data_IF_917230329642
#
_entry.id   IF_917230329642
#
_cell.length_a   1.000
_cell.length_b   1.000
_cell.length_c   1.000
_cell.angle_alpha   90.00
_cell.angle_beta   90.00
_cell.angle_gamma   90.00
#
_symmetry.space_group_name_H-M   'P 1'
#
loop_
_entity.id
_entity.type
_entity.pdbx_description
1 polymer ?
#
# COMPACT_ATOMS: atom_id res chain seq x y z
N UNK A 1 -11.21 39.60 38.14
CA UNK A 1 -11.35 39.87 37.20
C UNK A 1 -10.12 39.31 36.24
N UNK A 2 -10.42 38.29 35.83
CA UNK A 2 -11.13 36.71 35.95
C UNK A 2 -9.91 35.67 35.69
N UNK A 3 -9.22 35.19 37.02
CA UNK A 3 -8.98 33.64 36.56
C UNK A 3 -9.81 32.56 36.30
N UNK A 4 -11.06 33.02 36.12
CA UNK A 4 -11.94 31.85 35.57
C UNK A 4 -11.99 31.90 33.88
N UNK A 5 -11.51 32.77 33.02
CA UNK A 5 -11.76 32.87 31.95
C UNK A 5 -10.42 32.09 30.73
N UNK A 6 -9.11 31.91 31.79
CA UNK A 6 -8.42 30.72 31.53
C UNK A 6 -8.50 29.56 31.32
N UNK A 7 -9.21 28.58 32.37
CA UNK A 7 -9.71 27.56 32.19
C UNK A 7 -10.88 26.91 30.96
N UNK A 8 -11.69 28.34 30.46
CA UNK A 8 -12.51 27.89 29.65
C UNK A 8 -12.23 27.41 28.11
N UNK A 9 -10.95 27.24 28.00
CA UNK A 9 -10.41 26.99 25.96
C UNK A 9 -9.78 25.78 25.99
N UNK A 10 -9.99 24.96 27.15
CA UNK A 10 -9.44 23.48 26.79
C UNK A 10 -10.53 22.43 27.08
N UNK A 11 -12.20 22.92 27.04
CA UNK A 11 -13.22 21.87 26.55
C UNK A 11 -14.39 21.71 25.56
N UNK A 12 -13.85 22.11 24.26
CA UNK A 12 -14.36 22.38 23.43
C UNK A 12 -13.91 21.92 21.57
N UNK A 13 -14.17 20.27 22.00
CA UNK A 13 -14.34 19.53 20.31
C UNK A 13 -14.14 18.15 20.53
N UNK A 14 -14.73 17.23 21.33
CA UNK A 14 -15.15 16.12 21.23
C UNK A 14 -16.45 15.49 21.07
N UNK A 15 -16.64 16.08 19.77
CA UNK A 15 -18.30 15.72 19.13
C UNK A 15 -18.00 15.12 17.82
N UNK A 16 -18.08 13.45 18.05
CA UNK A 16 -18.99 12.74 17.48
C UNK A 16 -18.26 12.03 15.85
N UNK A 17 -17.69 11.29 16.11
CA UNK A 17 -18.29 9.63 15.02
C UNK A 17 -17.58 8.71 15.77
N UNK A 18 -18.52 7.91 16.44
CA UNK A 18 -17.83 6.18 16.62
C UNK A 18 -19.06 6.23 15.39
N UNK A 19 -17.90 5.52 14.72
CA UNK A 19 -18.29 5.01 13.49
C UNK A 19 -18.52 2.99 14.28
N UNK A 20 -19.72 2.73 14.20
CA UNK A 20 -19.76 1.51 15.05
C UNK A 20 -19.15 0.95 13.21
N UNK A 21 -18.45 0.35 13.73
CA UNK A 21 -17.44 -0.71 12.59
C UNK A 21 -18.78 -2.02 12.66
N UNK A 22 -19.20 -2.62 11.60
CA UNK A 22 -20.27 -3.19 11.36
C UNK A 22 -19.26 -4.12 10.96
N UNK A 23 -19.17 -5.56 11.93
CA UNK A 23 -18.62 -6.72 11.04
C UNK A 23 -18.57 -7.21 9.71
N UNK A 24 -17.51 -6.85 9.17
CA UNK A 24 -16.63 -6.43 7.73
C UNK A 24 -17.05 -8.04 7.66
N UNK A 25 -17.83 -8.84 7.49
CA UNK A 25 -17.96 -10.35 6.84
C UNK A 25 -16.70 -9.85 5.61
N UNK A 26 -16.03 -11.33 5.80
CA UNK A 26 -14.86 -11.84 4.46
C UNK A 26 -15.88 -11.25 3.33
N UNK A 27 -15.82 -10.46 2.08
CA UNK A 27 -16.19 -10.34 1.08
C UNK A 27 -15.68 -11.43 0.01
N UNK A 28 -15.52 -12.15 0.44
CA UNK A 28 -14.97 -13.47 -0.58
C UNK A 28 -15.99 -13.61 -2.44
N UNK A 29 -15.28 -12.40 -2.91
CA UNK A 29 -15.83 -12.07 -4.17
C UNK A 29 -16.07 -13.82 -4.82
N UNK A 30 -17.15 -14.06 -5.51
CA UNK A 30 -17.45 -15.63 -6.01
C UNK A 30 -16.18 -15.36 -7.09
N UNK A 31 -15.40 -17.03 -7.40
CA UNK A 31 -15.11 -16.86 -8.57
C UNK A 31 -16.44 -15.99 -10.20
N UNK A 32 -15.76 -14.71 -10.21
CA UNK A 32 -16.25 -14.40 -11.19
C UNK A 32 -16.60 -15.44 -12.28
N UNK A 33 -17.96 -15.99 -12.49
CA UNK A 33 -18.26 -16.41 -14.37
C UNK A 33 -17.54 -16.12 -15.10
N UNK A 34 -17.11 -16.76 -15.96
CA UNK A 34 -16.56 -16.31 -17.17
C UNK A 34 -16.63 -15.00 -17.83
N UNK A 35 -16.38 -13.78 -17.15
CA UNK A 35 -16.61 -12.97 -18.50
C UNK A 35 -16.05 -13.56 -20.00
N UNK A 36 -16.51 -13.17 -21.22
CA UNK A 36 -15.46 -13.46 -22.19
C UNK A 36 -14.16 -12.71 -22.07
N UNK A 37 -13.10 -12.71 -22.87
CA UNK A 37 -11.94 -12.20 -22.51
C UNK A 37 -12.33 -10.36 -23.53
N UNK A 38 -12.09 -9.37 -22.30
CA UNK A 38 -12.01 -8.26 -23.01
C UNK A 38 -10.88 -7.63 -23.49
N UNK A 39 -10.81 -7.24 -24.70
CA UNK A 39 -9.77 -6.74 -25.75
C UNK A 39 -9.75 -5.43 -25.69
N UNK A 40 -10.65 -4.93 -25.41
CA UNK A 40 -10.69 -3.30 -25.30
C UNK A 40 -9.68 -2.55 -24.48
N UNK A 41 -8.80 -1.65 -25.31
CA UNK A 41 -7.87 -0.74 -24.65
C UNK A 41 -8.57 0.12 -24.00
N UNK A 42 -8.35 0.13 -22.33
CA UNK A 42 -8.90 1.05 -21.62
C UNK A 42 -7.51 1.58 -20.63
N UNK A 43 -7.56 3.12 -20.21
CA UNK A 43 -7.02 3.38 -18.98
C UNK A 43 -7.64 3.99 -18.21
N UNK A 44 -7.62 3.76 -16.75
CA UNK A 44 -7.94 4.78 -15.79
C UNK A 44 -7.30 5.31 -15.18
N UNK A 45 -7.50 6.60 -14.44
CA UNK A 45 -7.08 7.55 -13.49
C UNK A 45 -8.00 7.90 -12.34
N UNK A 46 -7.28 7.33 -11.37
CA UNK A 46 -7.38 7.36 -9.93
C UNK A 46 -6.88 8.38 -8.86
N UNK A 47 -7.37 8.77 -7.96
CA UNK A 47 -6.40 9.77 -6.99
C UNK A 47 -6.74 9.16 -5.71
N UNK A 48 -6.26 8.59 -4.34
CA UNK A 48 -6.19 8.60 -3.37
C UNK A 48 -5.74 9.79 -2.45
N UNK A 49 -5.67 10.17 -1.56
CA UNK A 49 -4.97 11.58 -1.01
C UNK A 49 -4.86 10.91 1.12
N UNK A 50 -3.81 10.54 1.21
CA UNK A 50 -3.50 10.43 3.23
C UNK A 50 -3.45 11.74 3.60
N UNK A 51 -4.13 12.39 4.50
CA UNK A 51 -3.71 13.44 5.05
C UNK A 51 -3.94 12.94 6.82
N UNK A 52 -3.46 13.56 7.86
CA UNK A 52 -3.22 13.56 9.45
C UNK A 52 -3.11 15.10 9.86
N UNK A 53 -3.56 15.04 11.01
CA UNK A 53 -3.19 15.85 12.19
C UNK A 53 -2.30 15.29 13.13
N UNK A 54 -1.11 15.74 13.09
CA UNK A 54 -0.08 14.54 14.46
C UNK A 54 -0.16 15.60 15.70
N UNK A 55 0.10 15.81 16.98
CA UNK A 55 0.53 16.36 17.59
C UNK A 55 1.50 15.35 18.48
N UNK A 56 2.57 15.77 18.78
CA UNK A 56 3.40 15.16 19.59
C UNK A 56 3.69 15.80 20.88
N UNK A 57 3.44 15.26 21.88
CA UNK A 57 3.33 15.45 23.40
C UNK A 57 5.04 15.74 24.07
N UNK A 58 5.86 14.54 23.23
CA UNK A 58 6.73 14.50 23.82
C UNK A 58 8.41 13.84 22.34
N UNK A 59 8.81 13.65 22.36
CA UNK A 59 9.85 15.27 22.86
C UNK A 59 9.68 16.39 22.30
N UNK A 60 9.53 17.74 23.61
CA UNK A 60 9.17 19.14 22.78
C UNK A 60 10.64 19.33 21.97
N UNK A 61 10.39 20.25 20.90
CA UNK A 61 11.03 20.73 20.40
C UNK A 61 11.42 22.31 20.67
N UNK A 62 12.68 22.78 20.06
CA UNK A 62 12.89 24.02 20.28
C UNK A 62 12.38 24.91 18.79
N UNK A 63 11.31 26.17 19.21
CA UNK A 63 10.74 27.22 18.09
C UNK A 63 12.63 27.37 17.36
N UNK A 64 12.21 28.08 16.39
CA UNK A 64 13.62 29.36 15.87
C UNK A 64 13.64 30.61 16.73
N UNK A 65 12.75 30.59 17.71
CA UNK A 65 12.91 31.71 19.04
C UNK A 65 13.54 31.18 20.26
N UNK A 66 13.56 29.66 20.06
CA UNK A 66 14.05 29.15 21.84
C UNK A 66 13.37 28.65 22.44
N UNK A 67 12.35 28.47 22.27
CA UNK A 67 10.79 28.37 23.14
C UNK A 67 11.12 26.57 23.22
N UNK A 68 10.25 26.10 24.28
CA UNK A 68 10.19 24.42 23.81
C UNK A 68 8.49 24.69 23.71
N UNK A 69 8.42 24.15 22.82
CA UNK A 69 6.76 23.70 22.12
C UNK A 69 6.88 22.12 21.57
N UNK A 70 5.20 22.08 22.11
CA UNK A 70 5.03 20.70 20.73
C UNK A 70 4.99 20.92 19.85
N UNK A 71 5.22 19.76 19.18
CA UNK A 71 5.00 19.77 17.73
C UNK A 71 3.83 19.39 17.25
N UNK A 72 3.50 20.08 16.64
CA UNK A 72 1.67 20.13 15.50
C UNK A 72 1.97 19.80 14.50
N UNK A 73 1.07 19.30 13.41
CA UNK A 73 1.12 19.60 12.15
C UNK A 73 0.04 18.94 11.20
N UNK A 74 -0.77 19.70 10.36
CA UNK A 74 -1.32 19.04 9.18
C UNK A 74 -0.09 18.38 8.12
N UNK A 75 -0.84 16.86 7.98
CA UNK A 75 0.33 16.49 6.87
C UNK A 75 -0.16 15.87 6.03
N UNK A 76 0.26 15.60 4.26
CA UNK A 76 -0.46 14.75 3.59
C UNK A 76 0.85 13.55 3.79
N UNK A 77 0.59 13.06 4.51
CA UNK A 77 2.01 11.67 4.18
C UNK A 77 1.91 10.83 3.10
N UNK A 78 0.83 10.58 2.36
CA UNK A 78 0.85 9.79 0.90
C UNK A 78 -0.17 10.35 -0.12
N UNK A 79 0.15 10.90 -1.19
CA UNK A 79 -0.84 10.80 -1.92
C UNK A 79 -0.71 10.35 -3.72
N UNK A 80 -1.71 9.17 -4.16
CA UNK A 80 -1.29 8.59 -5.17
C UNK A 80 -2.16 8.69 -6.36
N UNK A 81 -1.27 8.53 -7.82
CA UNK A 81 -2.11 9.18 -8.77
C UNK A 81 -2.06 7.57 -9.57
N UNK A 82 -3.21 6.71 -9.61
CA UNK A 82 -3.20 5.84 -10.07
C UNK A 82 -3.66 5.38 -11.24
N UNK A 83 -2.45 5.47 -12.35
CA UNK A 83 -2.39 5.10 -13.83
C UNK A 83 -3.22 3.67 -14.00
N UNK A 84 -3.73 2.82 -14.13
CA UNK A 84 -3.97 1.57 -14.86
C UNK A 84 -4.54 1.46 -15.68
N UNK A 85 -3.55 0.75 -16.79
CA UNK A 85 -4.54 0.22 -18.20
C UNK A 85 -4.46 -1.32 -18.12
N UNK A 86 -5.36 -1.23 -19.26
CA UNK A 86 -5.72 -2.85 -19.94
C UNK A 86 -5.12 -2.13 -21.20
N UNK A 87 -4.43 -3.38 -22.00
CA UNK A 87 -4.57 -2.79 -23.55
C UNK A 87 -4.90 -3.96 -24.10
N UNK A 88 -5.15 -5.67 -23.30
CA UNK A 88 -6.01 -6.13 -24.27
C UNK A 88 -6.24 -7.13 -22.87
N UNK A 89 -6.88 -8.49 -22.93
CA UNK A 89 -7.23 -9.64 -21.68
C UNK A 89 -5.16 -9.90 -21.75
N UNK A 90 -4.50 -9.75 -22.10
CA UNK A 90 -3.36 -10.58 -21.98
C UNK A 90 -2.27 -9.76 -21.31
N UNK A 91 -2.18 -8.13 -21.61
CA UNK A 91 -1.25 -6.97 -21.41
C UNK A 91 -2.06 -5.86 -20.23
N UNK A 92 -1.52 -5.74 -19.16
CA UNK A 92 -2.17 -4.68 -18.36
C UNK A 92 -0.87 -3.60 -17.61
N UNK A 93 -1.04 -2.30 -17.18
CA UNK A 93 0.36 -1.76 -17.11
C UNK A 93 -0.27 -1.21 -15.95
N UNK A 94 0.51 -0.51 -14.63
CA UNK A 94 -0.08 0.06 -13.83
C UNK A 94 1.29 1.39 -13.67
N UNK A 95 0.80 2.37 -13.27
CA UNK A 95 1.98 3.57 -13.07
C UNK A 95 1.10 4.27 -11.68
N UNK A 96 2.15 4.78 -10.81
CA UNK A 96 1.67 5.51 -9.57
C UNK A 96 2.39 6.09 -8.69
N UNK A 97 2.71 7.54 -8.90
CA UNK A 97 3.78 7.65 -8.50
C UNK A 97 3.53 8.15 -6.89
N UNK A 98 3.93 8.56 -5.73
CA UNK A 98 3.69 8.52 -4.76
C UNK A 98 4.71 10.03 -4.29
N UNK A 99 3.74 10.53 -3.57
CA UNK A 99 4.51 11.69 -2.60
C UNK A 99 5.18 11.44 -0.87
N UNK A 100 6.41 11.84 -0.73
CA UNK A 100 6.92 12.12 0.18
C UNK A 100 7.51 13.10 0.73
N UNK A 101 7.46 13.36 2.02
CA UNK A 101 8.14 14.56 2.41
C UNK A 101 10.00 14.25 2.02
N UNK A 102 10.46 15.12 1.78
CA UNK A 102 12.23 15.21 1.40
C UNK A 102 12.41 16.07 2.95
N UNK A 103 13.56 15.10 3.45
CA UNK A 103 14.56 15.46 4.65
C UNK A 103 15.87 15.45 4.40
N UNK A 104 16.36 15.19 3.10
CA UNK A 104 17.66 14.56 3.13
C UNK A 104 18.72 16.46 3.48
N UNK A 105 19.36 15.95 3.90
CA UNK A 105 20.31 17.63 4.64
C UNK A 105 21.19 17.19 3.40
N UNK A 106 20.88 19.16 2.92
CA UNK A 106 21.88 19.60 1.89
C UNK A 106 21.02 18.96 0.17
N UNK A 107 19.75 19.07 0.39
CA UNK A 107 18.78 18.95 -0.89
C UNK A 107 18.28 20.38 -0.87
N UNK A 108 17.89 20.54 -1.67
CA UNK A 108 17.93 22.03 -2.57
C UNK A 108 15.64 22.25 -2.16
N UNK A 109 14.93 20.50 -2.14
CA UNK A 109 14.13 20.19 -1.82
C UNK A 109 13.75 19.97 -0.32
N UNK A 110 14.62 20.22 0.32
CA UNK A 110 14.31 19.85 2.22
C UNK A 110 13.38 20.75 2.52
N UNK A 111 12.59 19.93 3.38
CA UNK A 111 11.02 20.27 3.29
C UNK A 111 9.68 20.21 2.47
N UNK A 112 10.35 20.48 1.19
CA UNK A 112 9.15 19.77 -0.17
C UNK A 112 8.85 18.68 -0.11
N UNK A 113 7.57 18.92 -0.38
CA UNK A 113 6.76 17.18 -0.82
C UNK A 113 6.88 16.91 -2.51
N UNK A 114 8.14 15.90 -2.44
CA UNK A 114 8.79 15.62 -3.41
C UNK A 114 7.70 14.37 -4.24
N UNK A 115 7.76 14.10 -5.52
CA UNK A 115 7.45 12.96 -6.40
C UNK A 115 8.23 11.93 -6.58
N UNK A 116 8.08 10.94 -6.11
CA UNK A 116 8.90 9.17 -6.27
C UNK A 116 8.18 8.31 -6.91
N UNK A 117 8.34 7.46 -7.74
CA UNK A 117 7.82 6.52 -8.23
C UNK A 117 7.56 4.71 -7.78
N UNK A 118 6.19 4.83 -7.09
CA UNK A 118 6.13 3.80 -6.08
C UNK A 118 5.93 2.50 -6.80
N UNK A 119 5.45 2.49 -8.40
CA UNK A 119 4.45 1.46 -9.03
C UNK A 119 5.07 2.03 -10.28
N UNK A 120 5.48 0.71 -11.47
CA UNK A 120 5.38 1.39 -12.74
C UNK A 120 5.69 -0.32 -13.45
N UNK A 121 4.96 -1.36 -13.46
CA UNK A 121 4.95 -2.66 -14.07
C UNK A 121 4.27 -3.17 -15.33
N UNK A 122 4.18 -3.51 -16.35
CA UNK A 122 3.77 -4.13 -16.96
C UNK A 122 3.20 -5.67 -16.38
N UNK A 123 2.34 -6.21 -16.77
CA UNK A 123 1.61 -7.51 -16.39
C UNK A 123 1.03 -8.24 -17.61
N UNK A 124 1.63 -9.44 -17.94
CA UNK A 124 1.42 -10.17 -18.62
C UNK A 124 0.28 -11.54 -17.70
N UNK A 125 -0.96 -11.39 -18.50
CA UNK A 125 -2.37 -12.31 -17.92
C UNK A 125 -1.72 -13.29 -18.61
N UNK A 126 -2.14 -14.94 -17.85
CA UNK A 126 -2.20 -16.13 -18.29
C UNK A 126 -3.62 -16.95 -18.24
N UNK A 127 -4.75 -16.33 -18.17
CA UNK A 127 -5.84 -16.53 -17.77
C UNK A 127 -6.62 -17.69 -19.03
N UNK A 128 -5.95 -18.05 -20.15
CA UNK A 128 -6.09 -18.55 -21.13
C UNK A 128 -5.45 -19.98 -21.17
N UNK A 129 -4.45 -20.23 -20.34
CA UNK A 129 -3.84 -21.33 -20.36
C UNK A 129 -3.63 -22.00 -18.45
N UNK A 130 -3.49 -20.83 -17.65
CA UNK A 130 -3.43 -21.66 -16.48
C UNK A 130 -4.77 -20.67 -14.79
N UNK A 131 -5.05 -21.52 -14.17
CA UNK A 131 -6.14 -21.27 -13.75
C UNK A 131 -6.60 -19.47 -13.21
N UNK A 132 -7.35 -18.95 -13.80
CA UNK A 132 -7.66 -17.62 -13.23
C UNK A 132 -6.93 -16.61 -12.43
N UNK A 133 -6.78 -15.28 -13.05
CA UNK A 133 -5.64 -14.41 -12.08
C UNK A 133 -4.03 -15.52 -11.72
N UNK A 134 -3.65 -15.71 -13.06
CA UNK A 134 -2.19 -16.11 -13.24
C UNK A 134 -1.83 -15.08 -14.28
N UNK A 135 -0.68 -14.52 -13.40
CA UNK A 135 0.44 -13.11 -14.09
C UNK A 135 1.60 -13.39 -14.00
N UNK A 136 2.29 -12.72 -15.16
CA UNK A 136 3.72 -12.31 -14.83
C UNK A 136 3.27 -10.65 -15.05
N UNK A 137 5.01 -9.95 -13.85
CA UNK A 137 5.39 -8.69 -13.69
C UNK A 137 6.58 -8.82 -13.99
N UNK A 138 6.78 -7.07 -14.97
CA UNK A 138 8.07 -6.96 -14.92
C UNK A 138 8.35 -5.22 -14.57
N UNK A 139 8.89 -4.68 -13.90
CA UNK A 139 9.11 -2.95 -13.21
C UNK A 139 9.35 -3.24 -12.10
N UNK A 140 8.85 -1.08 -11.43
CA UNK A 140 8.52 -1.82 -9.88
C UNK A 140 7.16 -2.02 -9.72
N UNK A 141 6.91 -3.22 -8.41
CA UNK A 141 6.03 -3.87 -8.39
C UNK A 141 5.91 -4.40 -6.68
N UNK A 142 4.66 -4.37 -6.83
CA UNK A 142 4.67 -4.69 -5.28
C UNK A 142 5.30 -6.26 -4.81
N UNK A 143 5.50 -6.32 -3.85
CA UNK A 143 6.72 -7.51 -3.26
C UNK A 143 5.62 -8.79 -2.77
N UNK A 144 5.63 -9.70 -2.38
CA UNK A 144 4.44 -10.85 -2.91
C UNK A 144 4.18 -10.86 -0.92
N UNK A 145 4.74 -10.50 0.26
CA UNK A 145 4.27 -10.56 1.47
C UNK A 145 3.80 -9.13 2.04
N UNK A 146 4.20 -7.98 1.22
CA UNK A 146 3.39 -7.00 1.73
C UNK A 146 2.03 -6.70 1.03
N UNK A 147 1.94 -7.13 -0.36
CA UNK A 147 0.70 -7.06 -1.31
C UNK A 147 -0.43 -7.89 0.06
N UNK A 148 0.31 -9.38 -0.15
CA UNK A 148 -0.77 -9.95 1.19
C UNK A 148 -1.19 -9.39 2.20
N UNK A 149 0.17 -8.94 3.32
CA UNK A 149 -0.10 -8.43 4.24
C UNK A 149 -0.83 -7.26 3.96
N UNK A 150 -0.92 -6.55 3.10
CA UNK A 150 -1.96 -5.03 3.04
C UNK A 150 -3.39 -5.18 2.95
N UNK A 151 -3.36 -6.58 2.18
CA UNK A 151 -4.81 -7.42 1.71
C UNK A 151 -5.53 -8.23 3.21
N UNK A 152 -5.08 -8.34 4.68
CA UNK A 152 -5.16 -8.70 5.43
C UNK A 152 -5.59 -6.93 6.25
N UNK A 153 -4.87 -6.37 6.27
CA UNK A 153 -4.60 -5.15 7.30
C UNK A 153 -5.56 -4.05 6.62
N UNK A 154 -6.49 -4.14 7.53
CA UNK A 154 -7.95 -3.13 6.66
C UNK A 154 -7.57 -1.72 7.52
N UNK A 155 -6.37 -1.10 7.99
CA UNK A 155 -6.15 -0.28 8.83
C UNK A 155 -5.36 0.58 7.98
N UNK A 156 -4.91 0.53 6.87
CA UNK A 156 -4.14 1.36 5.84
C UNK A 156 -4.57 2.90 5.85
N UNK A 157 -5.20 3.19 6.19
CA UNK A 157 -5.62 4.89 6.54
C UNK A 157 -4.22 5.20 8.28
N UNK A 158 -4.16 4.50 8.44
CA UNK A 158 -3.53 4.52 9.76
C UNK A 158 -1.90 4.67 9.94
N UNK A 159 -1.41 3.96 8.32
CA UNK A 159 -0.29 4.20 7.73
C UNK A 159 0.66 2.65 7.44
N UNK A 160 1.63 2.73 7.05
CA UNK A 160 2.43 1.83 6.73
C UNK A 160 1.94 0.19 7.49
N UNK A 161 2.25 -0.76 7.17
CA UNK A 161 2.35 -2.02 7.49
C UNK A 161 3.31 -2.41 8.40
N UNK A 162 3.05 -2.65 9.49
CA UNK A 162 4.49 -2.73 10.31
C UNK A 162 5.86 -3.41 10.18
N UNK A 163 6.01 -4.12 9.05
CA UNK A 163 6.90 -4.84 8.29
C UNK A 163 7.67 -3.83 7.14
N UNK A 164 6.70 -2.76 6.59
CA UNK A 164 7.30 -1.81 6.05
C UNK A 164 7.70 -0.34 6.83
N UNK A 165 7.11 0.16 8.09
CA UNK A 165 7.09 0.95 8.83
C UNK A 165 8.67 0.80 9.76
N UNK A 166 9.10 -0.56 9.84
CA UNK A 166 10.54 -0.89 10.92
C UNK A 166 11.12 -1.28 9.24
N UNK A 167 11.43 -1.10 8.18
CA UNK A 167 12.17 -1.34 7.38
C UNK A 167 12.99 -2.99 6.86
N UNK A 168 11.94 -3.64 7.72
CA UNK A 168 12.56 -4.94 7.43
C UNK A 168 12.06 -5.58 6.17
N UNK A 169 10.75 -4.82 5.26
CA UNK A 169 10.25 -5.67 4.29
C UNK A 169 9.62 -4.51 3.01
N UNK A 170 10.56 -4.03 2.10
CA UNK A 170 9.83 -2.58 0.80
C UNK A 170 8.65 -3.09 0.21
N UNK A 171 7.67 -2.14 0.56
CA UNK A 171 6.04 -2.22 -0.43
C UNK A 171 6.29 -2.54 -1.72
N UNK A 172 7.22 -2.14 -2.66
CA UNK A 172 7.56 -2.37 -4.03
C UNK A 172 9.16 -2.39 -4.13
N UNK A 173 9.44 -3.09 -5.05
CA UNK A 173 11.01 -3.29 -6.00
C UNK A 173 10.90 -3.42 -7.23
N UNK A 174 11.94 -2.83 -7.98
CA UNK A 174 12.31 -3.25 -9.26
C UNK A 174 12.62 -4.89 -9.06
N UNK A 175 11.74 -5.41 -10.36
CA UNK A 175 11.98 -7.11 -10.41
C UNK A 175 11.27 -7.81 -11.35
N UNK A 176 11.38 -8.80 -11.85
CA UNK A 176 10.36 -9.76 -12.09
C UNK A 176 9.95 -11.21 -11.12
N UNK A 177 8.43 -10.79 -11.80
CA UNK A 177 7.72 -11.89 -10.73
C UNK A 177 6.26 -13.00 -11.35
N UNK A 178 6.35 -14.17 -10.94
CA UNK A 178 5.69 -14.63 -11.69
C UNK A 178 4.12 -14.80 -10.61
N UNK A 179 3.17 -14.96 -10.80
CA UNK A 179 1.95 -15.06 -9.73
C UNK A 179 1.19 -16.47 -10.00
N UNK A 180 0.59 -17.71 -9.95
CA UNK A 180 0.15 -18.65 -9.71
C UNK A 180 -1.44 -19.11 -9.31
N UNK A 181 -2.48 -19.12 -9.37
CA UNK A 181 -3.47 -19.69 -8.59
C UNK A 181 -3.84 -21.12 -8.70
N UNK A 182 -4.04 -21.46 -7.75
CA UNK A 182 -4.15 -23.01 -7.55
C UNK A 182 -5.93 -23.35 -8.37
N UNK A 183 -6.56 -24.15 -9.07
CA UNK A 183 -7.76 -24.24 -9.60
C UNK A 183 -8.75 -24.50 -8.02
N UNK A 184 -9.65 -24.13 -8.30
CA UNK A 184 -10.34 -24.38 -6.93
C UNK A 184 -10.46 -22.92 -5.68
N UNK A 185 -9.79 -22.25 -6.03
CA UNK A 185 -9.20 -21.29 -5.05
C UNK A 185 -8.66 -21.85 -3.82
N UNK A 186 -7.91 -23.22 -3.80
CA UNK A 186 -6.93 -23.99 -2.91
C UNK A 186 -6.08 -23.18 -2.47
N UNK A 187 -5.71 -22.06 -2.98
CA UNK A 187 -4.41 -20.90 -2.80
C UNK A 187 -3.65 -20.01 -4.22
N UNK A 188 -2.27 -20.18 -3.88
CA UNK A 188 -1.55 -19.10 -4.66
C UNK A 188 0.16 -19.40 -4.44
N UNK A 189 0.34 -18.67 -5.47
CA UNK A 189 2.14 -19.21 -5.50
C UNK A 189 2.76 -17.68 -6.19
N UNK A 190 3.77 -16.90 -5.03
CA UNK A 190 4.01 -15.94 -6.00
C UNK A 190 5.56 -16.15 -5.77
N UNK A 191 6.14 -15.93 -6.83
CA UNK A 191 7.53 -16.13 -6.83
C UNK A 191 8.25 -15.04 -7.33
N UNK A 192 9.22 -14.22 -6.86
CA UNK A 192 10.26 -12.96 -8.12
C UNK A 192 11.51 -12.74 -7.44
N UNK A 193 12.19 -12.53 -8.88
CA UNK A 193 13.63 -11.58 -8.18
C UNK A 193 13.52 -10.07 -8.21
N UNK A 194 14.04 -9.85 -7.56
CA UNK A 194 13.86 -8.51 -7.30
C UNK A 194 15.41 -7.91 -6.83
N UNK A 195 15.71 -6.54 -6.99
CA UNK A 195 16.91 -5.56 -6.84
C UNK A 195 17.21 -5.77 -5.46
N UNK A 196 16.06 -5.79 -4.36
CA UNK A 196 16.62 -5.90 -3.56
C UNK A 196 16.83 -4.72 -2.26
N UNK A 197 16.88 -3.44 -2.87
CA UNK A 197 17.16 -2.17 -2.60
C UNK A 197 15.96 -1.26 -2.39
N UNK A 198 14.79 -1.89 -2.75
CA UNK A 198 13.69 -0.88 -2.64
C UNK A 198 13.53 -0.11 -3.86
N UNK A 199 12.41 0.30 -3.97
CA UNK A 199 12.09 1.54 -4.29
C UNK A 199 12.42 3.08 -4.73
N UNK A 200 12.72 3.37 -3.59
CA UNK A 200 13.23 4.07 -2.58
C UNK A 200 14.78 5.08 -2.86
N UNK A 201 15.63 3.93 -3.36
CA UNK A 201 17.28 3.96 -3.30
C UNK A 201 17.51 3.72 -4.70
N UNK A 202 18.80 4.44 -5.24
CA UNK A 202 19.18 3.64 -6.61
C UNK A 202 19.93 2.15 -6.30
N UNK A 203 19.96 1.67 -7.29
CA UNK A 203 20.77 0.35 -6.66
C UNK A 203 22.38 0.36 -6.93
N UNK A 204 22.75 0.14 -5.80
CA UNK A 204 24.02 0.21 -5.60
C UNK A 204 24.83 -1.35 -4.96
N UNK A 205 23.94 -2.10 -5.37
CA UNK A 205 23.90 -3.61 -4.58
C UNK A 205 24.38 -4.67 -5.94
N UNK A 206 25.24 -5.81 -5.68
CA UNK A 206 25.71 -6.63 -6.64
C UNK A 206 25.07 -7.59 -6.66
N UNK A 207 24.20 -8.41 -5.74
CA UNK A 207 23.33 -8.89 -5.39
C UNK A 207 21.67 -8.58 -5.90
N UNK A 208 21.28 -9.96 -6.21
CA UNK A 208 19.63 -10.17 -6.00
C UNK A 208 18.54 -10.68 -4.91
N UNK A 209 17.45 -9.79 -5.04
CA UNK A 209 17.26 -11.00 -3.67
C UNK A 209 15.84 -11.54 -4.60
N UNK A 210 15.89 -12.97 -3.77
CA UNK A 210 14.99 -13.98 -4.63
C UNK A 210 13.34 -13.80 -3.06
N UNK A 211 12.63 -13.81 -3.82
CA UNK A 211 11.06 -13.55 -2.72
C UNK A 211 10.11 -14.77 -3.13
N UNK A 212 9.71 -15.55 -2.21
CA UNK A 212 8.40 -16.73 -2.62
C UNK A 212 7.33 -16.85 -1.79
N UNK A 213 6.62 -16.56 -1.93
CA UNK A 213 5.02 -16.52 -0.89
C UNK A 213 4.39 -17.58 -1.65
N UNK A 214 3.85 -18.54 -0.53
CA UNK A 214 2.75 -19.52 -0.88
C UNK A 214 1.60 -19.14 0.23
N UNK A 215 0.49 -19.26 -0.67
CA UNK A 215 -1.02 -19.50 0.29
C UNK A 215 -2.13 -20.64 0.26
N UNK A 216 -2.41 -21.24 1.16
CA UNK A 216 -2.50 -22.23 1.53
C UNK A 216 -4.57 -22.13 2.17
N UNK A 217 -5.14 -22.56 1.40
CA UNK A 217 -6.73 -22.46 1.52
C UNK A 217 -7.26 -23.28 1.40
N UNK A 218 -7.44 -24.21 2.60
CA UNK A 218 -8.26 -25.83 2.86
C UNK A 218 -9.33 -25.81 2.62
N UNK A 219 -10.17 -24.65 3.08
CA UNK A 219 -11.66 -24.89 2.30
C UNK A 219 -12.14 -23.35 1.74
N UNK A 220 -12.39 -23.60 0.72
CA UNK A 220 -12.18 -22.38 0.28
C UNK A 220 -13.97 -21.97 -0.10
N UNK A 221 -14.62 -23.56 -0.20
CA UNK A 221 -16.22 -23.67 -0.81
C UNK A 221 -17.01 -23.38 0.32
N UNK A 222 -16.97 -23.99 1.66
CA UNK A 222 -17.81 -23.94 2.90
C UNK A 222 -17.46 -23.91 4.61
N UNK A 223 -18.50 -23.32 5.41
CA UNK A 223 -18.26 -23.33 6.58
C UNK A 223 -17.94 -21.90 7.42
N UNK A 224 -17.72 -22.21 8.63
CA UNK A 224 -16.50 -20.90 9.47
C UNK A 224 -15.61 -20.49 9.38
N UNK A 225 -14.82 -21.67 8.48
CA UNK A 225 -13.57 -21.66 8.14
C UNK A 225 -13.19 -21.17 6.77
N UNK A 226 -14.21 -20.23 5.91
CA UNK A 226 -13.99 -20.26 4.52
C UNK A 226 -13.39 -19.13 4.79
N UNK A 227 -12.76 -18.41 5.35
CA UNK A 227 -11.53 -17.39 5.65
C UNK A 227 -10.35 -17.83 5.91
N UNK A 228 -10.01 -19.03 6.63
CA UNK A 228 -8.36 -19.58 7.14
C UNK A 228 -7.65 -19.22 5.48
N UNK A 229 -5.95 -18.74 5.76
CA UNK A 229 -5.14 -18.42 5.05
C UNK A 229 -4.00 -19.03 5.86
N UNK A 230 -3.46 -20.02 5.50
CA UNK A 230 -2.01 -20.68 5.60
C UNK A 230 -0.80 -19.98 4.73
#
# INVERSE_FOLDING_TARGET
MNDALRSAVRLATLAGTVAVAAPAFTQVTPAAGSTPPDDTPSVKVGVTIYTDYTYIDEPAIKDADGNVVHSNAFNVGRAYINVTGNLSHWVSFRVTPDVTRESGTGSSLNGSLTFRLKYAFGQLNFDDFLPHGSWARLGVQQTPYVDFMEGIYRYRFQGQIFAEREGFLSSSDFGLSGHLNFPGNYGDIHVGVYNGDTYSRAEANDQKAFQIRGTLRPLPLGGTLKGLRL
#
